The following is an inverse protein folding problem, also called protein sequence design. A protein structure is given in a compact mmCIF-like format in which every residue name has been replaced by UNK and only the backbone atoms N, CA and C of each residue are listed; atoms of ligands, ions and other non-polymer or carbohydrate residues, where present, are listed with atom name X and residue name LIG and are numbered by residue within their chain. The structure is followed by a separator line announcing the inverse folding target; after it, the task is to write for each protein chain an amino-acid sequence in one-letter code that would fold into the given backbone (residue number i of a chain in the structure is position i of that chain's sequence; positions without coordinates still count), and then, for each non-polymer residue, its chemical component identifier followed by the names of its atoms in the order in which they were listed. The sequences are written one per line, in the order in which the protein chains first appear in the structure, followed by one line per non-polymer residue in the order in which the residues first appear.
data_IF_182556996145
#
_entry.id   IF_182556996145
#
_cell.length_a   1.000
_cell.length_b   1.000
_cell.length_c   1.000
_cell.angle_alpha   90.00
_cell.angle_beta   90.00
_cell.angle_gamma   90.00
#
_symmetry.space_group_name_H-M   'P 1'
#
loop_
_entity.id
_entity.type
_entity.pdbx_description
1 polymer ?
#
# COMPACT_ATOMS: atom_id res chain seq x y z
N UNK A 1 15.28 13.76 10.99
CA UNK A 1 14.15 14.06 11.16
C UNK A 1 13.32 14.56 12.47
N UNK A 2 12.34 15.04 12.52
CA UNK A 2 11.67 16.22 13.53
C UNK A 2 10.45 15.47 13.68
N UNK A 3 9.40 15.75 15.16
CA UNK A 3 8.53 15.95 15.05
C UNK A 3 7.80 16.89 15.36
N UNK A 4 6.65 17.24 14.72
CA UNK A 4 6.26 18.80 14.52
C UNK A 4 4.14 18.66 14.90
N UNK A 5 3.44 19.66 15.33
CA UNK A 5 2.62 19.70 15.74
C UNK A 5 1.84 18.45 16.56
N UNK A 6 2.46 18.18 17.33
CA UNK A 6 2.11 17.07 18.29
C UNK A 6 0.44 17.54 19.06
N UNK A 7 -0.43 17.14 19.40
CA UNK A 7 -1.06 16.50 19.84
C UNK A 7 -1.39 15.81 20.68
N UNK A 8 -1.68 15.24 21.62
CA UNK A 8 -2.27 13.93 22.20
C UNK A 8 -2.81 14.16 23.73
N UNK A 9 -3.62 15.52 23.80
CA UNK A 9 -3.50 15.46 25.03
C UNK A 9 -4.65 14.89 26.05
N UNK A 10 -5.69 13.82 25.45
CA UNK A 10 -5.58 12.87 26.03
C UNK A 10 -5.13 11.64 26.53
N UNK A 11 -3.69 11.32 26.13
CA UNK A 11 -2.56 10.45 26.88
C UNK A 11 -2.86 10.74 28.25
N UNK A 12 -2.75 12.05 28.66
CA UNK A 12 -2.33 12.25 30.21
C UNK A 12 -3.54 12.05 30.99
N UNK A 13 -4.94 11.24 30.27
CA UNK A 13 -5.69 10.97 31.21
C UNK A 13 -5.22 9.18 31.24
N UNK A 14 -4.49 8.78 30.42
CA UNK A 14 -4.58 7.33 30.66
C UNK A 14 -3.48 6.96 31.65
N UNK A 15 -2.45 8.66 31.14
CA UNK A 15 -0.96 8.19 32.30
C UNK A 15 -1.24 8.23 33.94
N UNK A 16 -2.25 9.54 34.05
CA UNK A 16 -2.68 9.46 35.51
C UNK A 16 -3.05 8.05 36.32
N UNK A 17 -4.42 7.45 35.09
CA UNK A 17 -4.73 6.11 35.49
C UNK A 17 -3.69 5.18 35.79
N UNK A 18 -3.00 4.79 35.04
CA UNK A 18 -1.76 4.20 34.81
C UNK A 18 -1.13 4.08 36.07
N UNK A 19 -0.32 5.53 36.53
CA UNK A 19 0.12 5.64 37.95
C UNK A 19 -0.57 5.58 39.04
N UNK A 20 -1.74 5.03 39.06
CA UNK A 20 -2.63 4.68 40.59
C UNK A 20 -3.05 3.37 40.27
N UNK A 21 -2.65 2.85 39.10
CA UNK A 21 -2.75 1.06 38.89
C UNK A 21 -1.89 0.41 38.05
N UNK A 22 -0.94 0.26 38.46
CA UNK A 22 0.35 0.13 37.56
C UNK A 22 0.68 -1.31 37.36
N UNK A 23 -0.31 -1.94 37.75
CA UNK A 23 -0.59 -3.86 37.33
C UNK A 23 -1.52 -4.27 36.58
N UNK A 24 -2.57 -2.82 35.70
CA UNK A 24 -3.08 -3.44 35.03
C UNK A 24 -3.16 -3.90 33.66
N UNK A 25 -3.69 -4.95 32.94
CA UNK A 25 -3.59 -5.66 32.29
C UNK A 25 -3.54 -4.78 30.98
N UNK A 26 -2.89 -5.51 30.01
CA UNK A 26 -2.83 -5.07 28.49
C UNK A 26 -3.60 -4.56 27.58
N UNK A 27 -4.62 -5.16 27.80
CA UNK A 27 -5.91 -5.20 26.85
C UNK A 27 -7.08 -4.28 27.80
N UNK A 28 -6.98 -3.88 29.05
CA UNK A 28 -8.02 -2.84 29.76
C UNK A 28 -6.94 -1.53 29.16
N UNK A 29 -5.87 -1.57 29.30
CA UNK A 29 -5.10 -0.44 28.88
C UNK A 29 -4.96 0.15 26.99
N UNK A 30 -5.09 -0.92 26.56
CA UNK A 30 -5.96 -0.75 24.91
C UNK A 30 -7.32 -0.54 24.86
N UNK A 31 -7.88 -0.62 25.38
CA UNK A 31 -9.41 -0.64 25.51
C UNK A 31 -9.41 1.30 25.69
N UNK A 32 -8.58 1.55 26.79
CA UNK A 32 -8.72 3.12 27.32
C UNK A 32 -8.25 4.40 26.34
N UNK A 33 -6.71 2.94 25.58
CA UNK A 33 -6.28 3.76 24.60
C UNK A 33 -7.06 4.28 23.16
N UNK A 34 -8.46 3.74 22.64
CA UNK A 34 -9.01 3.38 21.78
C UNK A 34 -9.58 5.22 21.57
N UNK A 35 -9.89 5.84 22.84
CA UNK A 35 -11.15 6.85 22.59
C UNK A 35 -9.67 8.24 22.75
N UNK A 36 -8.44 7.99 22.58
CA UNK A 36 -7.47 8.83 22.79
C UNK A 36 -6.86 9.49 21.65
N UNK A 37 -7.20 11.06 21.14
CA UNK A 37 -6.60 11.01 19.89
C UNK A 37 -5.41 11.37 20.11
N UNK A 38 -4.82 11.40 18.90
CA UNK A 38 -3.23 11.82 19.05
C UNK A 38 -3.23 12.00 17.15
N UNK A 39 -2.30 12.95 17.13
CA UNK A 39 -1.83 14.16 15.85
C UNK A 39 -0.54 14.35 16.18
N UNK A 40 0.19 13.77 14.97
CA UNK A 40 1.48 14.70 14.51
C UNK A 40 1.98 14.66 13.56
N UNK A 41 2.67 15.69 13.23
CA UNK A 41 3.66 15.49 11.70
C UNK A 41 5.02 14.81 11.55
N UNK A 42 6.10 13.76 11.47
CA UNK A 42 6.78 13.37 10.90
C UNK A 42 7.48 14.48 9.47
N UNK A 43 8.58 14.77 10.09
CA UNK A 43 9.67 15.35 9.12
C UNK A 43 10.98 15.02 8.41
N UNK A 44 10.90 14.82 7.64
CA UNK A 44 12.38 14.19 7.20
C UNK A 44 12.37 12.56 7.45
N UNK A 45 11.55 11.76 7.44
CA UNK A 45 11.88 10.59 7.57
C UNK A 45 12.24 9.89 6.48
N UNK A 46 12.90 9.07 6.13
CA UNK A 46 13.02 7.75 5.01
C UNK A 46 11.97 7.49 4.53
N UNK A 47 11.69 6.99 3.15
CA UNK A 47 10.87 6.38 2.15
C UNK A 47 10.58 4.76 3.15
N UNK A 48 11.63 4.14 3.51
CA UNK A 48 11.12 2.96 3.80
C UNK A 48 10.62 3.15 5.62
N UNK A 49 11.22 3.86 6.18
CA UNK A 49 10.21 4.02 7.35
C UNK A 49 8.48 4.66 6.94
N UNK A 50 8.65 5.40 6.02
CA UNK A 50 7.17 6.01 5.83
C UNK A 50 6.51 4.88 5.20
N UNK A 51 6.69 3.67 5.23
CA UNK A 51 6.37 3.02 3.75
C UNK A 51 5.66 1.70 5.12
N UNK A 52 6.56 1.46 6.18
CA UNK A 52 6.15 0.73 7.65
C UNK A 52 5.50 1.29 8.38
N UNK A 53 5.42 2.44 8.32
CA UNK A 53 4.22 2.98 9.09
C UNK A 53 2.83 3.04 8.22
N UNK A 54 2.37 2.84 7.16
CA UNK A 54 1.50 3.02 6.22
C UNK A 54 1.06 1.40 6.64
N UNK A 55 1.93 0.52 6.43
CA UNK A 55 1.25 -1.14 6.95
C UNK A 55 0.33 -1.16 8.02
N UNK A 56 0.41 -0.56 8.56
CA UNK A 56 -0.24 -0.35 10.27
C UNK A 56 -1.65 0.30 9.90
N UNK A 57 -2.29 0.68 8.95
CA UNK A 57 -3.23 0.76 8.33
C UNK A 57 -4.41 1.56 8.88
N UNK A 58 -3.75 3.15 9.31
CA UNK A 58 -4.47 3.72 9.84
C UNK A 58 -4.93 5.32 9.05
N UNK A 59 -4.93 6.36 9.85
CA UNK A 59 -5.27 7.70 8.89
C UNK A 59 -3.51 8.69 8.80
N UNK A 60 -3.18 8.09 7.70
CA UNK A 60 -1.78 8.74 7.00
C UNK A 60 -1.92 9.53 5.75
N UNK A 61 -1.58 10.69 5.86
CA UNK A 61 -1.23 11.75 4.69
C UNK A 61 0.62 12.09 4.26
N UNK A 62 0.56 11.35 3.24
CA UNK A 62 2.33 11.07 2.74
C UNK A 62 2.38 12.23 1.97
N UNK A 63 3.49 12.90 1.85
CA UNK A 63 4.22 13.11 1.03
C UNK A 63 4.42 12.95 -0.64
N UNK A 64 3.60 13.91 -1.52
CA UNK A 64 3.73 13.07 -2.92
C UNK A 64 5.10 13.58 -3.55
N UNK A 65 5.27 11.88 -4.08
CA UNK A 65 6.63 11.86 -4.98
C UNK A 65 5.78 11.67 -6.50
N UNK A 66 4.46 12.06 -6.39
CA UNK A 66 4.51 12.30 -8.35
C UNK A 66 4.28 14.04 -8.84
N UNK A 67 3.97 14.46 -7.66
CA UNK A 67 4.45 15.92 -7.73
C UNK A 67 5.45 16.52 -7.48
N UNK A 68 6.09 16.39 -6.33
CA UNK A 68 7.18 16.85 -5.95
C UNK A 68 8.36 16.40 -6.39
N UNK A 69 9.04 17.27 -7.33
CA UNK A 69 10.82 17.03 -7.47
C UNK A 69 11.18 16.62 -6.31
N UNK A 70 12.44 15.78 -6.42
CA UNK A 70 13.12 15.54 -5.23
C UNK A 70 14.59 16.35 -5.37
N UNK A 71 15.14 16.40 -4.15
CA UNK A 71 16.78 16.87 -4.21
C UNK A 71 17.90 16.04 -3.96
N UNK A 72 19.09 16.39 -5.01
CA UNK A 72 19.91 15.36 -4.57
C UNK A 72 20.23 15.65 -3.13
N UNK A 73 20.05 16.46 -2.25
CA UNK A 73 20.56 16.19 -0.48
C UNK A 73 19.22 15.68 0.18
N UNK A 74 18.23 15.13 -0.34
CA UNK A 74 17.04 14.78 0.05
C UNK A 74 16.69 13.21 0.70
N UNK A 75 18.30 12.60 0.80
CA UNK A 75 18.05 11.48 1.97
C UNK A 75 18.74 11.36 2.57
N UNK A 76 18.34 10.40 4.07
CA UNK A 76 18.82 9.61 4.64
C UNK A 76 19.92 8.19 5.04
N UNK A 77 20.88 8.57 5.56
CA UNK A 77 22.00 7.04 5.61
C UNK A 77 22.25 6.80 7.41
N UNK A 78 21.92 5.86 7.30
CA UNK A 78 22.18 4.89 8.74
C UNK A 78 23.49 5.55 9.24
N UNK A 79 23.35 5.81 10.39
CA UNK A 79 24.92 6.07 11.47
C UNK A 79 25.44 5.17 11.68
N UNK A 80 25.34 3.65 11.49
CA UNK A 80 26.31 2.63 11.78
C UNK A 80 27.10 2.37 10.61
N UNK A 81 26.96 3.02 9.43
CA UNK A 81 27.67 2.57 7.86
C UNK A 81 29.04 2.93 8.63
N UNK A 82 30.04 1.79 8.15
CA UNK A 82 31.27 2.56 8.06
C UNK A 82 31.54 3.47 7.40
N UNK A 83 32.78 4.16 7.07
CA UNK A 83 33.31 4.94 6.29
C UNK A 83 33.13 4.89 4.97
N UNK A 84 33.58 3.58 4.50
CA UNK A 84 33.92 3.13 3.38
C UNK A 84 32.17 2.92 2.81
N UNK A 85 31.06 2.17 3.43
CA UNK A 85 30.02 1.73 3.38
C UNK A 85 29.61 3.02 2.90
N UNK A 86 29.37 4.10 3.92
CA UNK A 86 28.90 5.65 4.03
C UNK A 86 29.05 5.90 2.55
N UNK A 87 30.24 6.20 1.85
CA UNK A 87 31.10 6.78 0.58
C UNK A 87 30.23 5.97 -0.08
N UNK A 88 30.61 4.71 -0.29
CA UNK A 88 29.88 4.23 -1.25
C UNK A 88 28.50 4.08 -1.65
N UNK A 89 27.58 4.06 -0.49
CA UNK A 89 26.40 4.65 -0.62
C UNK A 89 25.98 6.19 -1.02
N UNK A 90 26.77 7.65 -0.56
CA UNK A 90 27.10 8.65 -1.43
C UNK A 90 26.73 8.65 -2.93
N UNK A 91 27.79 7.82 -2.73
CA UNK A 91 28.00 7.69 -4.92
C UNK A 91 26.96 7.32 -5.00
N UNK A 92 26.78 5.79 -4.35
CA UNK A 92 25.28 5.47 -5.75
C UNK A 92 24.10 6.15 -5.58
N UNK A 93 23.82 6.69 -4.10
CA UNK A 93 22.78 7.69 -4.00
C UNK A 93 22.92 8.65 -4.97
N UNK A 94 23.98 9.05 -5.35
CA UNK A 94 24.44 10.47 -6.14
C UNK A 94 24.40 9.77 -7.90
N UNK A 95 24.30 8.50 -7.86
CA UNK A 95 24.17 8.35 -9.21
C UNK A 95 22.61 8.46 -9.63
N UNK A 96 21.86 7.72 -8.32
CA UNK A 96 20.87 7.67 -8.66
C UNK A 96 19.77 9.28 -8.86
N UNK A 97 20.43 9.85 -7.84
CA UNK A 97 19.78 11.70 -8.00
C UNK A 97 19.79 12.11 -9.99
N UNK A 98 21.36 11.69 -9.83
CA UNK A 98 21.93 12.58 -11.42
C UNK A 98 21.22 11.46 -12.47
N UNK A 99 21.17 10.84 -12.64
CA UNK A 99 20.17 9.94 -13.34
C UNK A 99 18.57 10.33 -13.63
N UNK A 100 17.71 10.33 -12.22
CA UNK A 100 16.59 10.76 -12.14
C UNK A 100 16.56 12.02 -12.63
N UNK A 101 17.49 13.38 -12.31
CA UNK A 101 17.27 14.82 -13.05
C UNK A 101 17.46 14.52 -14.14
N UNK A 102 18.30 13.81 -15.13
CA UNK A 102 18.87 13.53 -16.57
C UNK A 102 17.33 13.40 -17.25
N UNK A 103 16.97 12.45 -16.46
CA UNK A 103 15.18 11.52 -17.01
C UNK A 103 14.44 12.68 -17.12
N UNK A 104 14.37 13.53 -16.17
CA UNK A 104 13.39 14.70 -15.32
C UNK A 104 13.25 15.65 -16.85
N UNK A 105 14.69 16.16 -17.40
CA UNK A 105 15.09 17.35 -18.01
C UNK A 105 14.69 16.91 -19.28
N UNK A 106 15.23 15.60 -19.84
CA UNK A 106 15.00 15.13 -21.40
C UNK A 106 13.10 15.90 -21.90
N UNK A 107 13.79 16.43 -22.93
CA UNK A 107 12.43 16.88 -23.81
C UNK A 107 12.06 16.16 -24.66
N UNK A 108 10.91 15.69 -24.95
CA UNK A 108 10.70 15.16 -26.19
C UNK A 108 8.96 14.65 -25.93
N UNK A 109 8.51 14.33 -26.94
CA UNK A 109 7.65 13.34 -27.14
C UNK A 109 7.71 11.35 -27.16
N UNK A 110 7.18 11.11 -25.67
CA UNK A 110 7.18 9.78 -24.93
C UNK A 110 6.29 8.76 -25.53
N UNK A 111 5.80 7.42 -26.21
CA UNK A 111 4.90 7.13 -26.23
C UNK A 111 4.41 6.44 -24.80
N UNK A 112 3.17 6.82 -24.31
CA UNK A 112 2.28 6.64 -23.23
C UNK A 112 1.09 7.06 -23.34
N UNK A 113 0.96 7.51 -22.07
CA UNK A 113 -0.70 7.92 -21.86
C UNK A 113 -0.68 9.19 -21.80
N UNK A 114 -1.89 10.31 -22.23
CA UNK A 114 -1.98 11.52 -21.79
C UNK A 114 -1.91 12.21 -20.93
N UNK A 115 -1.00 13.25 -20.32
CA UNK A 115 -0.84 13.86 -19.29
C UNK A 115 -0.65 15.33 -19.41
N UNK A 116 -0.89 15.83 -18.19
CA UNK A 116 -1.31 17.42 -18.16
C UNK A 116 0.33 18.13 -18.85
N UNK A 117 -0.23 19.65 -19.74
CA UNK A 117 0.80 19.91 -19.89
C UNK A 117 2.50 20.11 -19.10
N UNK A 118 2.70 20.00 -18.09
CA UNK A 118 3.20 20.19 -17.39
C UNK A 118 4.52 18.90 -17.49
N UNK A 119 3.44 17.48 -18.24
CA UNK A 119 4.36 16.48 -18.13
C UNK A 119 4.88 16.53 -19.46
N UNK A 120 4.66 17.49 -20.38
CA UNK A 120 5.11 17.12 -21.72
C UNK A 120 6.62 17.36 -21.85
N UNK A 121 7.68 17.74 -20.97
CA UNK A 121 8.73 17.96 -21.39
C UNK A 121 9.94 17.25 -20.29
N UNK A 122 10.09 15.75 -20.59
CA UNK A 122 10.79 14.60 -20.44
C UNK A 122 10.08 14.10 -19.79
N UNK A 123 10.58 12.91 -19.47
CA UNK A 123 9.87 11.89 -18.67
C UNK A 123 9.46 12.14 -16.81
N UNK A 124 8.04 12.00 -17.19
CA UNK A 124 7.32 12.54 -16.14
C UNK A 124 8.38 11.62 -14.71
N UNK A 125 7.84 12.83 -13.50
CA UNK A 125 8.76 12.44 -12.19
C UNK A 125 8.47 11.35 -11.51
N UNK A 126 7.06 11.17 -12.08
CA UNK A 126 6.58 9.73 -11.40
C UNK A 126 6.95 8.29 -11.76
N UNK A 127 7.56 8.78 -13.31
CA UNK A 127 7.94 7.34 -13.80
C UNK A 127 10.02 7.55 -13.42
N UNK A 128 10.50 8.52 -13.46
CA UNK A 128 11.90 8.54 -12.89
C UNK A 128 12.32 8.52 -12.18
N UNK A 129 10.96 8.65 -10.67
CA UNK A 129 11.38 8.05 -9.30
C UNK A 129 12.16 6.78 -8.97
N UNK A 130 11.71 6.11 -9.94
CA UNK A 130 11.72 4.39 -9.63
C UNK A 130 12.96 4.21 -9.38
N UNK A 131 14.24 4.98 -10.01
CA UNK A 131 15.46 4.57 -9.59
C UNK A 131 15.64 5.59 -8.61
N UNK A 132 15.26 5.69 -7.76
CA UNK A 132 15.78 6.47 -6.32
C UNK A 132 15.27 5.79 -5.63
N UNK A 133 16.40 5.26 -4.30
CA UNK A 133 16.44 4.65 -2.84
C UNK A 133 14.89 4.61 -2.20
N UNK A 134 15.21 3.97 -1.11
CA UNK A 134 14.27 4.03 -0.11
C UNK A 134 14.56 4.66 0.88
N UNK A 135 16.11 5.30 1.28
CA UNK A 135 16.53 5.92 1.65
C UNK A 135 16.20 7.59 1.48
N UNK A 136 15.44 8.15 0.20
CA UNK A 136 15.02 9.40 0.13
C UNK A 136 13.96 10.25 1.60
N UNK A 137 14.15 11.26 1.23
CA UNK A 137 13.43 11.86 2.43
C UNK A 137 12.21 12.26 1.82
N UNK A 138 10.95 11.81 3.29
CA UNK A 138 9.22 12.37 3.21
C UNK A 138 9.11 12.34 4.08
N UNK A 139 7.85 13.47 4.11
CA UNK A 139 6.76 13.66 5.18
C UNK A 139 5.60 12.98 5.40
N UNK A 140 5.21 12.69 6.36
CA UNK A 140 4.29 11.83 7.03
C UNK A 140 3.25 12.88 7.95
N UNK A 141 1.97 13.53 7.69
CA UNK A 141 1.49 13.50 8.77
C UNK A 141 0.50 12.16 9.16
N UNK A 142 0.25 12.57 10.44
CA UNK A 142 -0.64 11.29 11.19
C UNK A 142 -1.70 11.84 11.82
N UNK A 143 -3.10 11.21 12.04
CA UNK A 143 -4.31 11.43 12.72
C UNK A 143 -4.46 10.27 13.20
N UNK A 144 -4.52 9.66 14.45
CA UNK A 144 -4.57 7.89 14.93
C UNK A 144 -5.61 8.29 16.02
N UNK A 145 -5.54 6.81 17.22
CA UNK A 145 -5.88 6.87 18.51
C UNK A 145 -4.87 6.41 19.08
N UNK A 146 -4.92 6.38 20.53
CA UNK A 146 -4.13 6.12 21.04
C UNK A 146 -3.38 4.53 21.08
N UNK A 147 -4.26 3.37 21.17
CA UNK A 147 -4.08 2.17 21.07
C UNK A 147 -3.31 2.12 19.48
N UNK A 148 -3.22 3.19 18.69
CA UNK A 148 -2.45 2.76 17.53
C UNK A 148 -0.92 2.70 17.61
N UNK A 149 -0.88 3.78 18.80
CA UNK A 149 0.69 4.03 19.11
C UNK A 149 1.18 2.50 19.59
N UNK A 150 0.25 1.60 20.08
CA UNK A 150 0.51 0.41 20.42
C UNK A 150 1.35 -0.60 19.46
N UNK A 151 0.89 -0.54 18.16
CA UNK A 151 1.10 -1.26 17.38
C UNK A 151 2.51 -0.03 16.47
N UNK A 152 3.11 0.85 16.75
CA UNK A 152 4.07 2.07 15.99
C UNK A 152 5.36 1.30 17.35
N UNK A 153 4.80 1.29 18.80
CA UNK A 153 5.80 0.50 19.65
C UNK A 153 6.09 -0.72 19.18
N UNK A 154 4.99 -1.45 18.97
CA UNK A 154 5.24 -2.56 18.64
C UNK A 154 6.56 -3.42 17.30
N UNK A 155 6.29 -2.27 16.41
CA UNK A 155 6.93 -2.62 15.27
C UNK A 155 8.18 -1.71 15.18
N UNK A 156 8.45 -0.94 16.02
CA UNK A 156 9.32 0.19 16.22
C UNK A 156 10.85 -0.75 17.25
N UNK A 157 9.97 -1.44 18.39
CA UNK A 157 10.63 -2.68 18.99
C UNK A 157 11.19 -4.00 18.72
N UNK A 158 10.61 -4.24 17.04
CA UNK A 158 11.28 -5.51 16.77
C UNK A 158 12.68 -5.64 16.18
N UNK A 159 13.65 -6.80 16.61
CA UNK A 159 14.66 -6.67 16.52
C UNK A 159 15.75 -6.54 15.36
N UNK A 160 14.89 -6.80 14.11
CA UNK A 160 15.06 -6.51 12.69
C UNK A 160 14.91 -4.70 12.29
N UNK A 161 13.77 -3.91 12.87
CA UNK A 161 13.23 -2.90 12.66
C UNK A 161 14.19 -1.66 13.82
N UNK A 162 14.56 -2.39 14.73
CA UNK A 162 14.59 -1.10 16.21
C UNK A 162 15.65 -0.12 15.56
N UNK A 163 16.97 -0.56 14.76
CA UNK A 163 17.97 0.39 14.53
C UNK A 163 17.22 1.47 13.39
N UNK A 164 16.43 1.10 12.37
CA UNK A 164 16.11 1.71 11.24
C UNK A 164 15.04 2.78 11.97
N UNK A 165 14.62 2.67 13.24
CA UNK A 165 13.21 3.35 13.65
C UNK A 165 14.06 4.68 15.13
N UNK A 166 15.20 4.12 15.16
CA UNK A 166 15.45 5.11 16.55
C UNK A 166 15.19 5.98 16.80
N UNK A 167 15.08 7.06 15.22
CA UNK A 167 14.93 8.31 15.59
C UNK A 167 14.02 8.60 15.54
N UNK A 168 12.74 7.92 15.48
CA UNK A 168 10.95 8.14 15.35
C UNK A 168 10.99 7.69 16.54
N UNK A 169 11.52 6.56 17.48
CA UNK A 169 11.16 6.16 18.12
C UNK A 169 11.55 6.95 19.52
N UNK A 170 12.79 6.86 19.60
CA UNK A 170 13.29 8.15 20.77
C UNK A 170 12.85 9.67 20.97
N UNK A 171 12.49 10.05 19.69
CA UNK A 171 11.79 11.62 19.78
C UNK A 171 9.99 11.33 20.30
N UNK A 172 9.09 9.77 19.77
CA UNK A 172 8.06 10.06 20.24
C UNK A 172 8.06 9.55 21.54
N UNK A 173 9.04 8.70 22.16
CA UNK A 173 8.98 8.45 23.27
C UNK A 173 9.12 9.88 24.58
N UNK A 174 10.03 10.90 23.96
CA UNK A 174 10.28 11.94 24.38
C UNK A 174 8.87 12.85 24.94
N UNK A 175 8.21 12.64 23.61
CA UNK A 175 6.52 13.52 23.96
C UNK A 175 5.69 13.16 24.47
N UNK A 176 5.82 11.29 25.20
CA UNK A 176 4.47 10.66 25.76
C UNK A 176 4.52 11.12 27.34
N UNK A 177 3.45 10.55 27.79
CA UNK A 177 3.68 11.02 29.03
C UNK A 177 4.65 9.55 29.64
N UNK A 178 4.81 10.17 30.99
CA UNK A 178 6.17 8.98 31.24
C UNK A 178 6.08 7.82 31.60
N UNK A 179 4.81 7.56 32.70
CA UNK A 179 4.22 6.28 32.80
C UNK A 179 3.82 5.46 31.61
N UNK A 180 2.99 6.34 30.84
CA UNK A 180 2.55 5.72 29.65
C UNK A 180 3.65 5.07 28.54
N UNK A 181 4.69 6.25 28.01
CA UNK A 181 5.35 6.30 27.82
C UNK A 181 6.35 4.64 28.14
N UNK A 182 6.68 4.40 28.82
CA UNK A 182 7.34 3.12 29.42
C UNK A 182 6.53 2.27 29.37
N UNK A 183 5.06 2.39 29.66
CA UNK A 183 4.13 0.92 29.16
C UNK A 183 4.13 0.78 27.54
N UNK A 184 4.04 1.79 26.59
CA UNK A 184 3.95 1.29 25.49
C UNK A 184 5.26 0.60 24.82
N UNK A 185 6.79 1.41 25.36
CA UNK A 185 8.35 1.04 25.12
C UNK A 185 8.44 -0.50 25.09
N UNK A 186 8.11 -0.97 26.62
CA UNK A 186 8.03 -2.35 26.55
C UNK A 186 7.05 -3.40 26.01
N UNK A 187 6.13 -2.65 24.75
CA UNK A 187 5.85 -3.60 24.28
C UNK A 187 6.28 -4.23 23.12
N UNK A 188 6.20 -4.85 22.89
CA UNK A 188 6.55 -5.89 21.50
C UNK A 188 5.20 -6.65 20.70
N UNK A 189 5.95 -7.28 19.92
CA UNK A 189 5.23 -8.21 19.05
C UNK A 189 5.24 -9.64 19.73
N UNK A 190 4.35 -10.37 19.88
CA UNK A 190 4.27 -11.87 20.49
C UNK A 190 4.95 -13.06 19.42
N UNK A 191 5.27 -12.60 18.43
CA UNK A 191 6.24 -13.46 17.77
C UNK A 191 6.31 -12.64 16.87
N UNK A 192 7.87 -12.82 15.87
CA UNK A 192 8.51 -12.35 15.05
C UNK A 192 8.04 -13.12 13.86
N UNK A 193 7.44 -12.42 12.78
CA UNK A 193 7.28 -13.60 11.13
C UNK A 193 8.54 -13.70 10.79
N UNK A 194 9.26 -14.19 11.17
CA UNK A 194 10.40 -14.70 10.32
C UNK A 194 10.48 -15.99 9.06
N UNK A 195 9.97 -16.74 9.42
CA UNK A 195 9.70 -17.99 8.54
C UNK A 195 7.89 -18.31 8.46
N UNK A 196 7.81 -18.34 9.48
CA UNK A 196 6.21 -18.94 9.77
C UNK A 196 4.67 -18.64 8.33
N UNK A 197 5.38 -17.58 8.50
CA UNK A 197 4.23 -16.75 7.86
C UNK A 197 4.33 -16.99 6.11
N UNK A 198 5.61 -16.99 5.09
CA UNK A 198 6.61 -16.92 4.46
C UNK A 198 6.24 -18.69 4.01
N UNK A 199 6.30 -19.68 5.16
CA UNK A 199 5.88 -20.90 5.03
C UNK A 199 4.65 -21.56 4.18
N UNK A 200 3.36 -20.71 5.45
CA UNK A 200 2.37 -20.65 5.08
C UNK A 200 1.60 -20.26 3.45
N UNK A 201 2.49 -19.16 3.43
CA UNK A 201 1.96 -18.69 2.14
C UNK A 201 2.51 -19.20 0.75
N UNK A 202 3.56 -19.81 0.93
CA UNK A 202 4.51 -20.86 0.52
C UNK A 202 4.11 -20.69 -1.87
N UNK A 203 3.30 -21.73 -1.62
CA UNK A 203 2.20 -21.60 -2.63
C UNK A 203 1.78 -20.31 -3.65
N UNK A 204 1.07 -20.02 -2.64
CA UNK A 204 0.59 -18.82 -2.83
C UNK A 204 2.08 -17.46 -3.71
N UNK A 205 2.65 -17.15 -3.08
CA UNK A 205 4.12 -16.46 -3.40
C UNK A 205 4.83 -16.84 -4.68
N UNK A 206 4.71 -18.12 -4.88
CA UNK A 206 5.25 -18.96 -5.90
C UNK A 206 4.30 -18.60 -7.13
N UNK A 207 2.65 -19.09 -7.15
CA UNK A 207 2.31 -18.76 -8.23
C UNK A 207 2.31 -17.15 -8.77
N UNK A 208 2.47 -16.12 -7.90
CA UNK A 208 3.11 -14.75 -8.57
C UNK A 208 4.10 -14.37 -9.01
N UNK A 209 4.26 -13.88 -10.13
CA UNK A 209 5.50 -14.46 -10.95
C UNK A 209 5.20 -12.82 -11.78
N UNK A 210 6.41 -12.77 -12.68
CA UNK A 210 6.90 -10.74 -13.80
C UNK A 210 5.47 -11.53 -14.59
N UNK A 211 5.37 -12.45 -15.46
CA UNK A 211 4.20 -13.13 -16.40
C UNK A 211 2.66 -13.39 -15.53
N UNK A 212 2.85 -13.79 -14.68
CA UNK A 212 1.27 -13.34 -13.52
C UNK A 212 1.58 -12.39 -12.62
N UNK A 213 1.37 -11.08 -12.85
CA UNK A 213 1.38 -10.55 -11.61
C UNK A 213 0.16 -10.54 -10.50
N UNK A 214 -1.04 -10.77 -11.19
CA UNK A 214 -2.44 -10.22 -10.38
C UNK A 214 -2.50 -11.89 -10.43
N UNK A 215 -3.22 -12.58 -9.52
CA UNK A 215 -3.49 -13.93 -9.35
C UNK A 215 -4.73 -14.01 -8.12
N UNK A 216 -5.51 -14.33 -8.75
CA UNK A 216 -6.95 -15.10 -7.83
C UNK A 216 -6.57 -16.38 -7.06
N UNK A 217 -5.96 -15.99 -5.66
CA UNK A 217 -5.42 -17.40 -5.12
C UNK A 217 -6.94 -18.32 -4.36
N UNK A 218 -7.85 -17.29 -3.78
CA UNK A 218 -9.50 -17.79 -3.22
C UNK A 218 -10.60 -16.97 -3.47
N UNK A 219 -11.35 -17.23 -3.69
CA UNK A 219 -13.07 -16.87 -3.65
C UNK A 219 -13.92 -17.89 -3.07
N UNK A 220 -14.96 -17.28 -2.48
CA UNK A 220 -16.26 -18.11 -1.91
C UNK A 220 -16.37 -19.04 -3.66
N UNK A 221 -17.27 -20.17 -3.50
CA UNK A 221 -18.58 -20.66 -4.33
C UNK A 221 -19.41 -20.07 -4.14
N UNK A 222 -20.19 -19.94 -5.52
CA UNK A 222 -21.31 -19.29 -5.92
C UNK A 222 -20.93 -17.98 -5.28
N UNK A 223 -20.14 -17.00 -5.35
CA UNK A 223 -20.41 -15.46 -4.58
C UNK A 223 -21.27 -14.33 -5.08
N UNK A 224 -21.90 -14.42 -5.89
CA UNK A 224 -23.63 -14.36 -6.63
C UNK A 224 -24.20 -14.82 -4.88
N UNK A 225 -24.57 -15.93 -4.72
CA UNK A 225 -25.80 -16.44 -3.85
C UNK A 225 -25.49 -15.72 -2.11
N UNK A 226 -24.04 -15.75 -2.10
CA UNK A 226 -23.65 -15.49 -0.74
C UNK A 226 -24.17 -13.51 -0.57
N UNK A 227 -23.82 -13.51 -1.82
CA UNK A 227 -24.59 -11.41 -1.75
C UNK A 227 -25.77 -11.87 -1.51
N UNK A 228 -26.33 -12.36 -2.45
CA UNK A 228 -28.41 -12.76 -2.41
C UNK A 228 -28.78 -13.08 -1.11
N UNK A 229 -28.00 -13.69 -0.32
CA UNK A 229 -28.47 -14.07 0.91
C UNK A 229 -28.43 -13.30 2.25
N UNK A 230 -27.11 -12.22 1.62
CA UNK A 230 -26.99 -11.28 2.89
C UNK A 230 -28.58 -10.06 2.45
N UNK A 231 -28.69 -9.82 0.75
CA UNK A 231 -30.01 -9.25 0.83
C UNK A 231 -31.03 -9.79 1.19
N UNK A 232 -31.50 -11.30 1.36
CA UNK A 232 -32.23 -11.67 2.03
C UNK A 232 -32.51 -11.41 3.61
N UNK A 233 -31.53 -11.39 4.07
CA UNK A 233 -31.56 -11.57 5.50
C UNK A 233 -31.67 -10.22 5.74
N UNK A 234 -31.40 -9.08 5.31
CA UNK A 234 -32.18 -7.41 5.36
C UNK A 234 -33.57 -7.34 4.80
N UNK A 235 -34.09 -7.86 4.22
CA UNK A 235 -35.47 -7.61 2.91
C UNK A 235 -36.43 -8.62 3.34
N UNK A 236 -36.20 -9.84 4.08
CA UNK A 236 -37.31 -10.82 4.00
C UNK A 236 -37.29 -11.34 5.89
N UNK A 237 -38.74 -11.51 6.11
CA UNK A 237 -39.28 -11.75 7.47
C UNK A 237 -38.63 -13.28 7.45
N UNK A 238 -38.58 -13.91 6.28
CA UNK A 238 -38.19 -15.80 6.56
C UNK A 238 -36.88 -16.02 6.67
N UNK A 239 -36.17 -16.83 7.20
CA UNK A 239 -35.37 -17.00 7.39
C UNK A 239 -34.50 -17.44 6.09
N UNK A 240 -33.69 -16.74 5.91
CA UNK A 240 -32.28 -17.00 4.48
C UNK A 240 -32.71 -18.02 3.73
N UNK A 241 -32.26 -19.10 4.40
CA UNK A 241 -31.97 -20.32 3.68
C UNK A 241 -33.24 -20.98 3.68
N UNK A 242 -34.64 -20.94 4.56
CA UNK A 242 -36.19 -21.30 3.60
C UNK A 242 -36.20 -20.36 2.49
N UNK A 243 -36.12 -19.36 2.45
CA UNK A 243 -36.34 -18.88 0.88
C UNK A 243 -35.44 -19.11 -0.05
N UNK A 244 -34.49 -19.68 0.11
CA UNK A 244 -33.45 -20.62 -0.83
C UNK A 244 -33.87 -21.54 -1.00
N UNK A 245 -33.81 -22.90 -0.19
CA UNK A 245 -34.37 -23.93 -0.12
C UNK A 245 -35.66 -24.10 -1.02
N UNK A 246 -36.82 -22.87 -0.87
CA UNK A 246 -38.07 -22.82 -2.11
C UNK A 246 -37.56 -22.12 -3.38
N UNK A 247 -36.36 -21.68 -3.63
CA UNK A 247 -35.70 -21.16 -4.84
C UNK A 247 -35.35 -22.82 -5.92
N UNK A 248 -34.83 -23.65 -5.07
CA UNK A 248 -34.34 -24.71 -5.66
C UNK A 248 -33.35 -24.60 -6.62
N UNK A 249 -33.51 -24.97 -7.62
CA UNK A 249 -32.95 -25.09 -8.99
C UNK A 249 -32.47 -23.48 -9.68
N UNK A 250 -33.54 -22.14 -9.63
CA UNK A 250 -33.50 -21.42 -9.48
C UNK A 250 -32.95 -20.52 -8.90
N UNK A 251 -32.08 -20.81 -8.01
CA UNK A 251 -30.98 -20.20 -6.89
C UNK A 251 -30.67 -18.93 -7.58
N UNK A 252 -29.61 -19.20 -8.07
CA UNK A 252 -28.53 -18.14 -8.65
C UNK A 252 -29.29 -17.37 -9.72
N UNK A 253 -30.19 -17.44 -10.28
CA UNK A 253 -30.99 -16.87 -10.97
C UNK A 253 -31.77 -15.46 -10.31
N UNK A 254 -32.12 -16.42 -9.46
CA UNK A 254 -33.59 -15.38 -8.35
C UNK A 254 -32.23 -14.40 -7.68
N UNK A 255 -31.01 -15.36 -6.80
CA UNK A 255 -29.95 -14.25 -6.17
C UNK A 255 -29.59 -13.21 -7.09
N UNK A 256 -29.44 -13.30 -8.23
CA UNK A 256 -28.84 -12.17 -9.55
C UNK A 256 -29.91 -11.24 -9.51
N UNK A 257 -30.51 -11.41 -8.71
CA UNK A 257 -32.50 -10.30 -9.55
C UNK A 257 -32.56 -9.85 -8.00
N UNK A 258 -32.20 -10.29 -7.11
CA UNK A 258 -32.53 -9.56 -5.97
C UNK A 258 -30.88 -8.76 -5.85
N UNK A 259 -29.87 -9.29 -6.02
CA UNK A 259 -28.89 -8.44 -6.17
C UNK A 259 -29.13 -7.28 -6.96
N UNK A 260 -28.84 -6.87 -8.03
CA UNK A 260 -29.47 -6.24 -9.16
C UNK A 260 -30.56 -4.91 -8.12
N UNK A 261 -31.49 -5.67 -7.81
CA UNK A 261 -32.46 -4.76 -7.31
C UNK A 261 -32.08 -4.18 -6.40
N UNK A 262 -31.09 -4.80 -5.16
CA UNK A 262 -30.82 -4.17 -3.78
C UNK A 262 -29.69 -3.20 -4.61
N UNK A 263 -28.94 -3.48 -4.81
CA UNK A 263 -27.76 -2.68 -5.31
C UNK A 263 -27.91 -1.50 -6.51
N UNK A 264 -29.04 -1.27 -7.04
CA UNK A 264 -29.61 -0.70 -7.73
C UNK A 264 -30.26 0.85 -6.85
N UNK A 265 -30.88 0.06 -5.52
CA UNK A 265 -31.67 1.15 -4.68
C UNK A 265 -30.15 2.04 -3.89
N UNK A 266 -29.07 1.65 -3.99
CA UNK A 266 -27.69 1.92 -3.30
C UNK A 266 -27.24 1.13 -2.04
N UNK A 267 -28.28 -0.03 -1.76
CA UNK A 267 -27.63 -0.70 -0.80
C UNK A 267 -26.77 -1.80 -1.33
N UNK A 268 -25.38 -1.46 -1.40
CA UNK A 268 -24.24 -1.97 -1.65
C UNK A 268 -23.25 -2.54 -0.78
N UNK A 269 -23.93 -2.74 0.79
CA UNK A 269 -23.25 -3.64 2.02
C UNK A 269 -23.31 -5.06 2.02
N UNK A 270 -24.55 -5.41 0.92
CA UNK A 270 -24.82 -6.92 0.39
C UNK A 270 -23.53 -7.28 -0.18
N UNK A 271 -23.20 -6.76 -1.06
CA UNK A 271 -21.30 -6.85 -1.81
C UNK A 271 -20.11 -7.31 -0.58
N UNK A 272 -20.12 -6.73 0.33
CA UNK A 272 -19.35 -7.24 1.91
C UNK A 272 -19.62 -8.78 2.11
N UNK A 273 -20.83 -9.73 1.58
CA UNK A 273 -20.87 -10.99 1.82
C UNK A 273 -20.18 -11.36 0.95
N UNK A 274 -19.61 -11.18 -0.71
CA UNK A 274 -18.72 -11.72 -1.05
C UNK A 274 -17.17 -10.93 -1.32
N UNK A 275 -16.49 -12.36 -0.78
CA UNK A 275 -14.98 -12.30 -0.42
C UNK A 275 -13.74 -12.87 -1.49
N UNK A 276 -13.16 -12.27 -2.08
CA UNK A 276 -11.59 -12.61 -2.79
C UNK A 276 -10.26 -12.64 -1.86
N UNK A 277 -9.38 -13.80 -2.55
CA UNK A 277 -8.03 -13.12 -2.41
C UNK A 277 -7.15 -13.30 -3.57
N UNK A 278 -6.11 -12.30 -3.36
CA UNK A 278 -5.43 -11.86 -4.82
C UNK A 278 -4.13 -11.89 -4.07
N UNK A 279 -3.73 -12.80 -5.11
CA UNK A 279 -1.91 -12.16 -4.70
C UNK A 279 -1.10 -11.60 -5.79
N UNK A 280 -0.62 -10.34 -5.70
CA UNK A 280 0.00 -9.75 -6.77
C UNK A 280 1.27 -9.05 -6.32
N UNK A 281 2.14 -8.75 -7.31
CA UNK A 281 3.53 -8.29 -7.76
C UNK A 281 3.71 -7.16 -8.66
N UNK A 282 3.57 -6.26 -7.93
CA UNK A 282 4.42 -4.77 -8.31
C UNK A 282 5.77 -3.94 -7.88
N UNK A 283 5.90 -2.83 -8.20
CA UNK A 283 7.16 -2.28 -7.29
C UNK A 283 6.51 -1.52 -6.53
N UNK A 284 8.08 -1.04 -5.72
CA UNK A 284 7.68 0.05 -4.37
C UNK A 284 7.12 0.85 -4.63
N UNK A 285 6.79 1.44 -5.59
CA UNK A 285 6.27 2.85 -6.10
C UNK A 285 4.90 2.41 -5.74
N UNK A 286 4.28 0.61 -6.70
CA UNK A 286 2.87 0.68 -6.82
C UNK A 286 2.63 0.16 -5.54
N UNK A 287 3.71 -0.51 -4.82
CA UNK A 287 3.29 -0.98 -3.01
C UNK A 287 3.08 0.74 -2.43
N UNK A 288 3.17 1.47 -2.03
CA UNK A 288 3.23 2.66 -1.69
C UNK A 288 1.78 3.25 -1.76
N UNK A 289 1.52 3.18 -3.16
CA UNK A 289 0.07 3.59 -4.05
C UNK A 289 -0.93 2.73 -2.87
N UNK A 290 -0.82 1.33 -3.05
CA UNK A 290 -1.65 0.13 -2.49
C UNK A 290 -1.83 0.06 -0.88
N UNK A 291 -0.85 1.08 -0.27
CA UNK A 291 -1.07 0.99 1.35
C UNK A 291 -1.97 2.26 1.41
N UNK A 292 -2.30 3.06 0.79
CA UNK A 292 -3.45 4.03 1.04
C UNK A 292 -4.85 3.34 0.69
N UNK A 293 -5.01 1.96 0.77
CA UNK A 293 -5.87 1.50 0.69
C UNK A 293 -6.07 0.87 2.29
N UNK A 294 -7.08 1.45 3.00
CA UNK A 294 -6.41 0.75 4.48
C UNK A 294 -7.31 -0.25 4.89
N UNK A 295 -8.68 -0.31 4.48
CA UNK A 295 -9.37 -1.51 4.41
C UNK A 295 -9.06 -3.31 3.93
N UNK A 296 -8.27 -3.11 3.44
CA UNK A 296 -7.96 -4.80 2.77
C UNK A 296 -6.87 -5.17 3.72
N UNK A 297 -7.37 -6.59 4.12
CA UNK A 297 -6.37 -7.25 5.31
C UNK A 297 -5.29 -7.87 3.90
N UNK A 298 -3.87 -7.12 4.58
CA UNK A 298 -2.65 -7.72 3.75
C UNK A 298 -1.30 -8.14 4.15
N UNK A 299 -0.97 -9.33 3.38
CA UNK A 299 0.09 -9.69 3.91
C UNK A 299 1.16 -9.56 2.84
N UNK A 300 2.58 -8.78 3.20
CA UNK A 300 3.49 -8.48 2.08
C UNK A 300 4.45 -9.26 2.87
N UNK A 301 4.88 -10.37 1.60
CA UNK A 301 6.09 -11.04 1.52
C UNK A 301 7.36 -10.63 2.68
N UNK A 302 8.07 -11.48 2.88
CA UNK A 302 9.40 -11.12 3.94
C UNK A 302 10.23 -9.90 3.15
N UNK A 303 10.60 -8.91 3.93
CA UNK A 303 11.74 -8.02 2.63
C UNK A 303 12.97 -8.65 2.69
N UNK A 304 13.29 -9.77 2.56
CA UNK A 304 14.44 -10.85 2.33
C UNK A 304 14.31 -11.16 1.16
N UNK A 305 13.07 -11.68 0.97
CA UNK A 305 12.87 -12.37 -0.23
C UNK A 305 13.36 -11.56 -1.62
N UNK A 306 13.13 -10.20 -1.52
CA UNK A 306 13.70 -8.95 -2.67
C UNK A 306 15.23 -9.35 -2.98
N UNK A 307 15.89 -10.03 -1.53
CA UNK A 307 17.24 -9.29 -0.89
C UNK A 307 17.39 -10.98 -1.93
N UNK A 308 16.90 -12.02 -1.61
CA UNK A 308 17.28 -13.50 -2.20
C UNK A 308 16.76 -13.78 -3.50
N UNK A 309 16.08 -12.96 -4.42
CA UNK A 309 15.36 -13.03 -5.52
C UNK A 309 16.30 -12.04 -6.19
N UNK A 310 17.40 -11.73 -6.45
CA UNK A 310 18.06 -10.32 -7.25
C UNK A 310 18.16 -10.66 -9.19
N UNK A 311 17.09 -11.93 -9.44
CA UNK A 311 16.57 -11.75 -10.74
C UNK A 311 15.61 -11.26 -10.89
N UNK A 312 14.29 -11.00 -10.16
CA UNK A 312 13.08 -10.32 -9.98
C UNK A 312 13.28 -9.24 -11.10
N UNK A 313 13.16 -8.94 -12.04
CA UNK A 313 13.23 -8.13 -12.70
C UNK A 313 12.72 -6.81 -12.50
N UNK A 314 13.74 -5.55 -12.24
CA UNK A 314 13.13 -4.20 -12.04
C UNK A 314 12.34 -4.33 -12.93
N UNK A 315 11.11 -3.12 -12.20
CA UNK A 315 10.51 -2.40 -13.05
C UNK A 315 10.94 -1.17 -13.76
N UNK A 316 10.97 -1.22 -15.15
CA UNK A 316 11.28 -0.34 -16.11
C UNK A 316 9.76 0.71 -16.54
N UNK A 317 9.89 2.00 -16.51
CA UNK A 317 8.61 2.39 -16.91
C UNK A 317 9.10 3.00 -18.63
N UNK A 318 7.97 2.61 -19.47
CA UNK A 318 8.18 2.50 -20.73
C UNK A 318 8.62 4.23 -21.16
N UNK A 319 8.66 5.03 -20.97
CA UNK A 319 9.06 6.87 -20.78
C UNK A 319 10.68 6.27 -20.69
N UNK A 320 10.98 5.73 -19.92
CA UNK A 320 12.55 5.59 -19.80
C UNK A 320 13.35 4.82 -20.78
N UNK A 321 12.18 3.48 -21.26
CA UNK A 321 13.04 2.74 -22.25
C UNK A 321 13.35 3.49 -23.60
N UNK A 322 11.91 4.57 -23.69
CA UNK A 322 11.50 5.38 -24.89
C UNK A 322 12.89 6.70 -24.99
N UNK A 323 13.42 6.59 -23.99
CA UNK A 323 13.65 8.25 -23.37
C UNK A 323 15.85 7.41 -23.40
N UNK A 324 15.56 6.16 -24.17
CA UNK A 324 16.99 5.91 -24.20
C UNK A 324 17.98 5.65 -23.08
N UNK A 325 17.41 5.53 -21.75
CA UNK A 325 17.84 5.74 -20.60
C UNK A 325 18.07 3.88 -19.72
N UNK A 326 17.67 3.06 -20.34
CA UNK A 326 17.45 1.76 -20.24
C UNK A 326 19.02 0.92 -19.53
N UNK A 327 20.30 1.45 -20.84
CA UNK A 327 21.22 1.07 -20.32
C UNK A 327 21.76 1.45 -18.89
N UNK A 328 21.97 2.38 -18.61
CA UNK A 328 22.51 3.07 -17.28
C UNK A 328 21.45 3.09 -16.28
N UNK A 329 20.15 2.83 -15.99
CA UNK A 329 19.20 2.52 -15.68
C UNK A 329 19.30 0.86 -14.79
N UNK A 330 19.77 -0.22 -15.78
CA UNK A 330 19.88 -1.24 -15.54
C UNK A 330 21.21 -1.55 -14.65
N UNK A 331 22.44 -0.91 -15.39
CA UNK A 331 23.34 -1.08 -14.37
C UNK A 331 23.38 0.08 -13.15
N UNK A 332 22.63 0.94 -12.99
CA UNK A 332 22.95 1.24 -11.20
C UNK A 332 21.75 0.19 -10.67
N UNK A 333 20.89 -0.11 -10.99
CA UNK A 333 19.89 -1.64 -10.05
C UNK A 333 20.82 -2.60 -10.07
N UNK A 334 21.82 -3.09 -11.01
CA UNK A 334 22.40 -4.08 -10.58
C UNK A 334 23.60 -3.83 -9.40
N UNK A 335 24.11 -1.95 -10.01
CA UNK A 335 25.32 -1.49 -8.54
C UNK A 335 24.62 -1.62 -7.29
N UNK A 336 23.71 -1.10 -7.19
CA UNK A 336 22.76 -0.92 -6.25
C UNK A 336 22.41 -2.70 -5.00
N UNK A 337 21.83 -3.70 -6.23
CA UNK A 337 21.79 -5.00 -5.78
C UNK A 337 23.14 -5.33 -4.66
N UNK A 338 24.06 -5.18 -5.60
CA UNK A 338 25.58 -5.40 -5.02
C UNK A 338 25.50 -5.15 -3.86
N UNK A 339 25.07 -3.64 -3.55
CA UNK A 339 25.10 -2.73 -2.38
C UNK A 339 24.69 -3.42 -1.07
N UNK A 340 23.26 -3.44 -2.23
CA UNK A 340 22.59 -4.66 -0.89
C UNK A 340 22.54 -5.56 -0.19
N UNK A 341 23.28 -6.56 -1.06
CA UNK A 341 24.01 -7.86 -0.42
C UNK A 341 25.20 -7.61 0.55
N UNK A 342 25.79 -6.45 0.13
CA UNK A 342 26.91 -6.08 0.63
C UNK A 342 26.92 -5.66 2.76
N UNK A 343 25.92 -4.78 1.96
CA UNK A 343 25.28 -4.36 3.77
C UNK A 343 24.65 -5.29 4.28
N UNK A 344 23.89 -6.39 3.41
CA UNK A 344 23.33 -7.45 4.46
C UNK A 344 24.31 -8.68 5.35
N UNK A 345 25.48 -8.95 4.32
CA UNK A 345 26.19 -9.70 4.88
C UNK A 345 26.67 -8.89 5.72
N UNK A 346 27.18 -7.73 5.82
CA UNK A 346 28.65 -6.86 7.18
C UNK A 346 27.55 -6.48 8.27
N UNK A 347 26.13 -6.39 7.83
CA UNK A 347 25.58 -5.59 9.47
C UNK A 347 24.12 -6.60 9.70
N UNK A 348 24.44 -6.41 11.22
CA UNK A 348 23.11 -7.03 11.56
C UNK A 348 21.93 -6.15 11.60
N UNK A 349 20.51 -6.75 11.23
CA UNK A 349 19.60 -6.19 11.39
C UNK A 349 19.00 -5.45 10.21
N UNK A 350 18.79 -4.53 9.58
CA UNK A 350 17.45 -4.79 8.28
C UNK A 350 18.54 -3.24 7.59
N UNK A 351 19.35 -2.54 7.72
CA UNK A 351 19.79 -1.41 7.16
C UNK A 351 20.26 -1.34 5.60
N UNK A 352 19.95 -2.78 4.88
CA UNK A 352 20.34 -2.69 3.21
C UNK A 352 18.70 -2.29 2.90
N UNK A 353 17.94 -1.97 3.94
CA UNK A 353 16.37 -1.60 3.34
C UNK A 353 16.50 -0.28 2.50
N UNK A 354 17.21 0.26 3.28
CA UNK A 354 17.66 2.02 3.15
C UNK A 354 17.91 1.91 1.33
N UNK A 355 18.57 0.83 1.33
CA UNK A 355 18.93 1.08 -0.56
C UNK A 355 18.13 0.15 -1.48
N UNK A 356 17.00 -0.26 -1.12
CA UNK A 356 16.09 -0.51 -1.90
C UNK A 356 15.77 0.24 -2.94
N UNK A 357 15.33 0.20 -4.05
CA UNK A 357 15.14 0.85 -5.36
C UNK A 357 13.12 0.84 -5.32
N UNK A 358 12.99 1.85 -5.62
CA UNK A 358 11.52 2.41 -5.77
C UNK A 358 11.47 1.26 -7.30
N UNK A 359 11.83 1.00 -7.96
CA UNK A 359 11.57 -0.32 -8.96
C UNK A 359 11.69 -1.36 -8.91
N UNK A 360 12.13 -1.88 -7.93
CA UNK A 360 12.02 -3.25 -7.08
C UNK A 360 10.89 -3.93 -6.68
N UNK A 361 10.50 -5.25 -7.01
CA UNK A 361 9.09 -5.55 -6.79
C UNK A 361 9.03 -6.18 -5.46
N UNK A 362 7.88 -6.19 -5.30
CA UNK A 362 7.73 -7.02 -3.50
C UNK A 362 6.20 -7.55 -4.34
N UNK A 363 5.95 -8.56 -3.62
CA UNK A 363 4.42 -9.60 -4.06
C UNK A 363 3.55 -9.27 -2.28
N UNK A 364 2.46 -9.21 -2.58
CA UNK A 364 1.72 -9.36 -1.35
C UNK A 364 0.44 -10.14 -1.77
N UNK A 365 -0.18 -10.85 -0.55
CA UNK A 365 -1.58 -11.10 -0.70
C UNK A 365 -2.76 -10.45 -0.34
N UNK A 366 -3.67 -10.37 -0.62
CA UNK A 366 -4.65 -9.18 -0.10
C UNK A 366 -5.85 -10.07 -0.37
N UNK A 367 -6.90 -9.90 0.73
CA UNK A 367 -8.28 -10.18 1.13
C UNK A 367 -9.14 -8.82 1.35
N UNK A 368 -10.26 -8.73 0.28
CA UNK A 368 -11.22 -8.02 0.16
C UNK A 368 -12.25 -8.69 -0.13
N UNK A 369 -13.28 -7.48 0.38
CA UNK A 369 -14.61 -7.69 -0.02
C UNK A 369 -14.90 -7.21 -1.79
N UNK A 370 -16.17 -7.36 -2.48
CA UNK A 370 -16.41 -6.96 -3.29
C UNK A 370 -16.69 -5.27 -3.29
N UNK A 371 -16.97 -5.13 -2.10
CA UNK A 371 -17.66 -3.30 -2.15
C UNK A 371 -16.61 -2.49 -1.81
N UNK A 372 -15.60 -3.13 -1.16
CA UNK A 372 -14.03 -2.62 -1.21
C UNK A 372 -13.16 -2.48 -2.38
N UNK A 373 -13.15 -3.66 -3.23
CA UNK A 373 -12.75 -3.31 -4.48
C UNK A 373 -13.62 -2.89 -5.49
N UNK A 374 -14.75 -2.84 -5.48
CA UNK A 374 -15.23 -1.34 -6.38
C UNK A 374 -15.11 0.13 -5.86
N UNK A 375 -15.07 0.37 -4.88
CA UNK A 375 -13.56 1.64 -4.11
C UNK A 375 -12.90 1.87 -4.92
N UNK A 376 -11.96 1.06 -4.37
CA UNK A 376 -10.39 0.85 -4.91
C UNK A 376 -10.23 0.72 -6.28
N UNK A 377 -10.70 -0.04 -7.00
CA UNK A 377 -11.04 -0.15 -8.65
C UNK A 377 -11.17 0.92 -8.88
N UNK A 378 -11.82 2.09 -8.99
CA UNK A 378 -12.83 2.77 -9.11
C UNK A 378 -11.35 3.89 -9.02
N UNK A 379 -10.92 4.25 -8.45
CA UNK A 379 -10.10 4.99 -8.48
C UNK A 379 -8.69 4.75 -8.97
N UNK A 380 -8.50 3.37 -9.63
CA UNK A 380 -6.98 2.84 -9.98
C UNK A 380 -7.16 2.50 -11.27
N UNK A 381 -8.17 2.48 -11.77
CA UNK A 381 -8.98 2.07 -13.67
C UNK A 381 -8.72 3.52 -14.06
N UNK A 382 -8.70 4.30 -13.30
CA UNK A 382 -9.17 5.95 -14.13
C UNK A 382 -7.67 6.20 -15.02
N UNK A 383 -7.69 7.16 -15.72
CA UNK A 383 -6.83 7.10 -16.66
C UNK A 383 -5.95 8.12 -16.21
N UNK A 384 -6.36 8.82 -14.87
CA UNK A 384 -4.90 9.85 -13.96
C UNK A 384 -4.14 8.83 -13.00
N UNK A 385 -5.01 7.58 -12.63
CA UNK A 385 -3.77 6.60 -11.95
C UNK A 385 -2.90 6.26 -12.62
N UNK A 386 -1.61 6.24 -12.00
CA UNK A 386 -0.18 5.85 -12.21
C UNK A 386 -0.60 4.25 -13.08
N UNK A 387 0.28 4.86 -14.24
CA UNK A 387 0.31 3.24 -15.12
C UNK A 387 0.32 2.21 -14.62
N UNK A 388 1.45 1.50 -13.59
CA UNK A 388 1.31 0.14 -12.90
C UNK A 388 0.32 0.05 -12.24
N UNK A 389 -0.18 0.89 -11.43
CA UNK A 389 -1.16 0.21 -10.39
C UNK A 389 -2.54 0.56 -11.02
N UNK A 390 -2.43 1.25 -12.70
CA UNK A 390 -3.33 0.76 -13.41
C UNK A 390 -3.99 -0.89 -13.98
N UNK A 391 -2.57 -1.12 -14.64
CA UNK A 391 -2.26 -2.35 -15.41
C UNK A 391 -2.73 -3.29 -14.14
N UNK A 392 -2.42 -3.31 -12.97
CA UNK A 392 -3.06 -4.11 -12.03
C UNK A 392 -4.26 -4.10 -11.86
N UNK A 393 -4.76 -2.92 -11.58
CA UNK A 393 -6.59 -2.38 -11.58
C UNK A 393 -7.05 -3.38 -12.39
N UNK A 394 -6.78 -3.52 -13.52
CA UNK A 394 -7.04 -3.75 -14.65
C UNK A 394 -7.25 -4.87 -14.82
N UNK A 395 -6.03 -5.92 -14.45
CA UNK A 395 -6.03 -7.27 -14.38
C UNK A 395 -6.63 -8.03 -13.39
N UNK A 396 -7.28 -6.98 -12.07
CA UNK A 396 -7.84 -7.74 -10.82
C UNK A 396 -9.02 -7.44 -11.62
N UNK A 397 -9.75 -6.48 -12.25
CA UNK A 397 -11.11 -6.04 -12.70
C UNK A 397 -11.49 -7.17 -13.40
N UNK A 398 -10.52 -7.89 -14.45
CA UNK A 398 -10.44 -8.76 -15.57
C UNK A 398 -11.23 -10.00 -14.87
N UNK A 399 -10.39 -10.75 -13.59
CA UNK A 399 -10.32 -11.48 -12.94
C UNK A 399 -12.10 -11.65 -12.23
N UNK A 400 -12.47 -10.51 -11.55
CA UNK A 400 -13.52 -10.24 -10.43
C UNK A 400 -14.54 -10.40 -11.54
N UNK A 401 -14.85 -9.77 -12.66
CA UNK A 401 -16.31 -10.01 -13.53
C UNK A 401 -16.27 -11.27 -14.34
N UNK A 402 -15.39 -11.73 -14.45
CA UNK A 402 -15.62 -13.48 -14.46
C UNK A 402 -15.94 -14.16 -13.29
N UNK A 403 -16.04 -13.79 -11.95
CA UNK A 403 -16.85 -13.90 -10.91
C UNK A 403 -18.45 -13.82 -11.06
N UNK A 404 -18.37 -12.56 -10.82
CA UNK A 404 -19.59 -11.64 -11.20
C UNK A 404 -19.76 -10.24 -12.08
N UNK A 405 -20.36 -10.02 -13.00
CA UNK A 405 -20.44 -8.54 -13.28
C UNK A 405 -21.61 -7.93 -12.15
N UNK A 406 -22.45 -8.01 -12.32
CA UNK A 406 -22.91 -7.23 -11.26
C UNK A 406 -22.33 -7.11 -9.75
N UNK A 407 -22.05 -8.12 -8.97
CA UNK A 407 -21.17 -7.20 -7.97
C UNK A 407 -20.06 -6.28 -8.16
N UNK A 408 -19.48 -6.41 -9.33
CA UNK A 408 -18.08 -5.50 -9.83
C UNK A 408 -18.85 -4.56 -10.84
N UNK A 409 -19.82 -4.14 -11.07
CA UNK A 409 -20.27 -3.57 -12.31
C UNK A 409 -19.85 -2.20 -12.11
N UNK A 410 -19.84 -1.64 -10.44
CA UNK A 410 -19.12 -0.53 -10.46
C UNK A 410 -17.90 -0.16 -9.69
N UNK A 411 -17.00 -1.19 -10.55
CA UNK A 411 -15.77 -1.22 -9.77
C UNK A 411 -14.50 -0.54 -11.01
N UNK A 412 -15.34 0.68 -11.49
CA UNK A 412 -14.85 1.13 -12.56
C UNK A 412 -14.70 2.75 -12.86
N UNK A 413 -13.81 3.32 -13.26
CA UNK A 413 -14.10 4.98 -13.03
C UNK A 413 -15.39 5.43 -13.08
N UNK A 414 -15.88 6.99 -11.71
CA UNK A 414 -16.72 7.69 -11.99
C UNK A 414 -17.98 8.09 -13.22
N UNK A 415 -16.61 7.89 -14.23
CA UNK A 415 -16.96 8.50 -15.77
C UNK A 415 -18.05 7.36 -16.79
N UNK A 416 -17.75 6.06 -16.12
CA UNK A 416 -18.75 4.96 -17.20
C UNK A 416 -19.72 5.15 -16.60
N UNK A 417 -20.37 5.38 -15.27
CA UNK A 417 -21.44 5.28 -15.00
C UNK A 417 -22.58 6.67 -14.73
N UNK A 418 -21.55 8.24 -14.41
CA UNK A 418 -21.88 9.12 -14.15
C UNK A 418 -21.47 10.27 -14.67
N UNK A 419 -20.58 11.58 -13.71
CA UNK A 419 -19.66 12.16 -13.99
C UNK A 419 -18.36 12.04 -13.77
N UNK A 420 -17.70 12.70 -14.37
CA UNK A 420 -16.09 12.60 -14.21
C UNK A 420 -15.95 13.17 -12.73
N UNK A 421 -15.04 12.74 -11.52
CA UNK A 421 -15.17 13.54 -10.75
C UNK A 421 -13.84 14.74 -10.37
N UNK A 422 -12.49 14.61 -11.39
CA UNK A 422 -11.71 14.63 -11.37
C UNK A 422 -11.72 16.28 -11.50
N UNK A 423 -12.80 17.07 -12.12
CA UNK A 423 -13.22 18.17 -12.52
C UNK A 423 -11.96 18.64 -13.52
N UNK A 424 -11.43 19.73 -13.34
CA UNK A 424 -10.28 20.44 -13.80
C UNK A 424 -9.53 19.72 -14.52
N UNK A 425 -9.13 18.06 -13.57
CA UNK A 425 -8.11 17.48 -14.06
C UNK A 425 -8.38 16.25 -14.84
N UNK A 426 -9.88 16.32 -15.11
CA UNK A 426 -10.39 15.67 -16.03
C UNK A 426 -9.16 15.06 -17.29
N UNK A 427 -9.22 13.94 -17.78
CA UNK A 427 -8.23 13.05 -18.83
C UNK A 427 -9.18 13.59 -20.03
N UNK A 428 -10.14 13.60 -20.57
CA UNK A 428 -11.16 14.08 -21.28
C UNK A 428 -11.68 12.62 -22.16
N UNK A 429 -11.04 11.30 -21.89
CA UNK A 429 -11.07 10.40 -22.41
C UNK A 429 -12.93 9.68 -21.72
N UNK A 430 -13.79 10.25 -21.38
CA UNK A 430 -14.93 9.35 -20.65
C UNK A 430 -15.53 8.44 -22.14
N UNK A 431 -15.63 8.48 -22.77
CA UNK A 431 -16.19 8.34 -24.05
C UNK A 431 -15.42 6.97 -24.46
N UNK A 432 -14.10 6.62 -24.27
CA UNK A 432 -13.26 5.51 -24.26
C UNK A 432 -13.98 5.15 -23.09
N UNK A 433 -13.32 5.38 -21.91
CA UNK A 433 -13.95 4.48 -20.54
C UNK A 433 -15.49 3.88 -20.59
N UNK A 434 -16.14 4.55 -21.28
CA UNK A 434 -17.17 4.28 -21.25
C UNK A 434 -17.64 2.60 -22.21
N UNK A 435 -17.08 2.83 -23.40
CA UNK A 435 -16.91 1.94 -24.69
C UNK A 435 -16.37 0.74 -23.48
N UNK A 436 -15.20 0.76 -22.90
CA UNK A 436 -14.06 -0.10 -22.32
C UNK A 436 -14.93 -1.08 -21.74
N UNK A 437 -15.78 -0.31 -20.44
CA UNK A 437 -16.11 -0.64 -19.31
C UNK A 437 -17.19 -0.94 -18.46
N UNK A 438 -18.16 0.01 -19.34
CA UNK A 438 -19.90 -0.22 -19.19
C UNK A 438 -20.46 -1.20 -19.54
N UNK A 439 -20.97 -1.83 -18.51
CA UNK A 439 -22.20 -3.48 -19.15
C UNK A 439 -23.26 -2.77 -19.16
N UNK A 440 -23.80 -3.30 -20.18
CA UNK A 440 -25.42 -2.80 -20.58
C UNK A 440 -25.79 -3.84 -20.11
N UNK A 441 -27.25 -3.33 -19.62
CA UNK A 441 -28.38 -3.56 -19.03
C UNK A 441 -29.06 -4.83 -19.44
#
# INVERSE_FOLDING_TARGET
MRIANYDAADLLMVDAFLQKRPAMDKSTVQELLKTCNVSFVLEEINRWQSTMICELKDSYVQQSQRYVTLSADGYTLPSQLSTEDKTRAEELIGQAFALYEEMSQLKGEFAGRPKPEHYLYGIPVEDARYILPLAVKTNITVATTGDKLLDWFRMMNRPLDKDMFADIHDALLALLPETLGKWLDSQTYSYEDTGMMNQFYKAELEAITPQEPVVLLRTFDKPELKAGLGALTSTKAEAPSMVLDGWGDEADTKAKGVINRVMGYGHTSIAEQCRTTFGMMFSLVTYHQQERHRLPNTYREPWLNILLEPERPPVIPQTVIDGGFEGPYRRLVQDMQRFQQRIAGHYKGGLWRYFLLNCQQVKIITSTNARMDCGMLAERICNNAQWEINRIAVAKLEKLRKLSDILYKTAVPSCVYGACKEGKMTCGRAAEMRAKYRIEE
#
